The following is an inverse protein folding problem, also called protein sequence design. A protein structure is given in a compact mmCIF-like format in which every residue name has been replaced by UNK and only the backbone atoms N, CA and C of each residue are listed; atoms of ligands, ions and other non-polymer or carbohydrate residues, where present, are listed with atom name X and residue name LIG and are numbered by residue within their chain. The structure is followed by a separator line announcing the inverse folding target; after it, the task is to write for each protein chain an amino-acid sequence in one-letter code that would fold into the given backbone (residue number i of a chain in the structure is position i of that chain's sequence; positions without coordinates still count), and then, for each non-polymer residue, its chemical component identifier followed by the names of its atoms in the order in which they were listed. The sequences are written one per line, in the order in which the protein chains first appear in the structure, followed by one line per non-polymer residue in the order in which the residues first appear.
data_IF_035776684679
#
_entry.id   IF_035776684679
#
_cell.length_a   1.000
_cell.length_b   1.000
_cell.length_c   1.000
_cell.angle_alpha   90.00
_cell.angle_beta   90.00
_cell.angle_gamma   90.00
#
_symmetry.space_group_name_H-M   'P 1'
#
loop_
_entity.id
_entity.type
_entity.pdbx_description
1 polymer ?
#
# COMPACT_ATOMS: atom_id res chain seq x y z
N UNK A 1 28.82 -10.68 61.84
CA UNK A 1 27.79 -9.89 60.86
C UNK A 1 27.37 -11.58 60.41
N UNK A 2 26.07 -12.21 60.96
CA UNK A 2 24.97 -11.90 61.88
C UNK A 2 23.86 -13.48 61.94
N UNK A 3 23.83 -13.75 63.09
CA UNK A 3 22.51 -15.03 62.99
C UNK A 3 20.67 -14.63 63.12
N UNK A 4 19.83 -14.84 62.20
CA UNK A 4 18.69 -14.63 62.82
C UNK A 4 17.73 -16.10 61.82
N UNK A 5 17.17 -17.06 62.37
CA UNK A 5 15.86 -16.99 61.65
C UNK A 5 15.19 -17.47 63.10
N UNK A 6 13.67 -16.62 62.85
CA UNK A 6 12.33 -17.20 63.94
C UNK A 6 11.55 -16.61 62.94
N UNK A 7 9.94 -17.08 63.07
CA UNK A 7 9.15 -17.73 63.88
C UNK A 7 8.32 -18.68 63.31
N UNK A 8 8.13 -20.01 64.06
CA UNK A 8 6.68 -20.66 63.66
C UNK A 8 5.54 -19.86 64.11
N UNK A 9 3.64 -20.09 64.05
CA UNK A 9 3.28 -21.20 63.59
C UNK A 9 1.86 -21.33 64.30
N UNK A 10 1.06 -21.98 63.40
CA UNK A 10 -0.54 -22.64 63.27
C UNK A 10 -1.65 -22.14 63.84
N UNK A 11 -2.76 -21.58 63.39
CA UNK A 11 -4.16 -22.61 63.77
C UNK A 11 -4.74 -22.85 64.76
N UNK A 12 -6.24 -21.92 64.67
CA UNK A 12 -7.21 -23.18 64.08
C UNK A 12 -8.65 -23.46 64.13
N UNK A 13 -9.03 -23.93 62.62
CA UNK A 13 -10.47 -24.59 62.90
C UNK A 13 -11.82 -24.08 63.00
N UNK A 14 -12.52 -24.33 61.25
CA UNK A 14 -14.16 -25.18 61.47
C UNK A 14 -14.74 -24.20 61.70
N UNK A 15 -15.77 -24.72 60.60
CA UNK A 15 -17.21 -23.91 61.16
C UNK A 15 -18.50 -24.27 59.69
N UNK A 16 -18.96 -25.21 59.41
CA UNK A 16 -19.86 -25.62 58.44
C UNK A 16 -20.71 -24.81 57.93
N UNK A 17 -20.95 -24.38 56.80
CA UNK A 17 -22.57 -24.59 56.19
C UNK A 17 -22.70 -24.67 54.36
N UNK A 18 -23.62 -25.61 53.69
CA UNK A 18 -23.68 -26.14 52.50
C UNK A 18 -23.99 -24.83 51.54
N UNK A 19 -23.97 -24.67 50.62
CA UNK A 19 -25.00 -24.63 49.19
C UNK A 19 -24.00 -25.12 48.26
N UNK A 20 -24.41 -26.40 47.04
CA UNK A 20 -24.30 -26.31 45.93
C UNK A 20 -24.97 -25.79 45.18
N UNK A 21 -24.24 -25.49 43.87
CA UNK A 21 -24.87 -25.47 42.44
C UNK A 21 -25.03 -26.00 41.77
N UNK A 22 -25.51 -27.10 40.77
CA UNK A 22 -24.86 -28.34 40.18
C UNK A 22 -24.06 -27.39 38.29
N UNK A 23 -23.53 -28.27 37.84
CA UNK A 23 -22.80 -27.93 36.61
C UNK A 23 -23.86 -27.75 35.44
N UNK A 24 -24.29 -27.05 34.77
CA UNK A 24 -24.99 -26.83 33.78
C UNK A 24 -23.79 -27.22 32.80
N UNK A 25 -24.13 -28.29 31.91
CA UNK A 25 -23.93 -29.10 30.42
C UNK A 25 -24.73 -28.16 29.54
N UNK A 26 -23.61 -27.46 28.78
CA UNK A 26 -23.89 -26.68 27.35
C UNK A 26 -23.75 -27.26 26.48
N UNK A 27 -24.36 -28.23 25.92
CA UNK A 27 -24.10 -29.01 24.41
C UNK A 27 -24.07 -28.32 23.40
N UNK A 28 -23.00 -28.88 22.60
CA UNK A 28 -22.94 -27.86 21.55
C UNK A 28 -23.82 -27.57 20.45
N UNK A 29 -24.54 -26.63 19.71
CA UNK A 29 -25.07 -26.77 18.23
C UNK A 29 -24.60 -26.15 17.44
N UNK A 30 -23.72 -27.25 16.37
CA UNK A 30 -23.39 -26.54 15.66
C UNK A 30 -25.04 -25.80 14.75
N UNK A 31 -24.83 -24.46 14.35
CA UNK A 31 -25.82 -24.15 13.36
C UNK A 31 -24.88 -23.98 12.14
N UNK A 32 -24.86 -24.62 11.17
CA UNK A 32 -24.32 -24.78 9.68
C UNK A 32 -25.84 -23.88 9.16
N UNK A 33 -25.48 -22.85 8.81
CA UNK A 33 -26.76 -21.97 8.35
C UNK A 33 -26.35 -21.55 6.65
N UNK A 34 -26.39 -22.59 5.81
CA UNK A 34 -26.03 -22.66 4.16
C UNK A 34 -27.77 -21.75 3.96
N UNK A 35 -27.49 -20.53 3.46
CA UNK A 35 -28.22 -19.22 2.94
C UNK A 35 -28.44 -19.50 1.66
N UNK A 36 -28.81 -20.50 0.67
CA UNK A 36 -29.55 -20.70 -0.26
C UNK A 36 -30.56 -19.39 -0.58
N UNK A 37 -30.81 -18.42 -1.56
CA UNK A 37 -31.64 -17.40 -1.76
C UNK A 37 -31.67 -17.68 -3.30
N UNK A 38 -33.28 -18.14 -3.55
CA UNK A 38 -33.59 -18.09 -5.13
C UNK A 38 -34.60 -17.33 -4.81
N UNK A 39 -34.31 -16.38 -6.38
CA UNK A 39 -35.24 -15.74 -6.76
C UNK A 39 -36.48 -15.14 -6.23
N UNK A 40 -36.66 -13.77 -6.33
CA UNK A 40 -38.04 -12.88 -6.77
C UNK A 40 -38.01 -11.34 -6.52
N UNK A 41 -38.05 -10.58 -7.57
CA UNK A 41 -38.69 -9.76 -7.73
C UNK A 41 -38.00 -8.69 -8.80
N UNK A 42 -39.11 -8.31 -9.61
CA UNK A 42 -38.63 -7.57 -10.82
C UNK A 42 -39.04 -6.20 -10.45
N UNK A 43 -38.44 -5.09 -10.56
CA UNK A 43 -38.98 -4.41 -11.09
C UNK A 43 -37.74 -3.02 -11.85
N UNK A 44 -38.86 -2.96 -13.11
CA UNK A 44 -38.37 -2.14 -13.91
C UNK A 44 -38.12 -1.05 -13.27
N UNK A 45 -36.51 -0.23 -13.58
CA UNK A 45 -36.32 1.03 -14.07
C UNK A 45 -36.23 1.30 -15.75
N UNK A 46 -36.96 2.21 -15.99
CA UNK A 46 -36.79 3.08 -17.51
C UNK A 46 -35.44 3.90 -17.75
N UNK A 47 -34.77 3.71 -18.45
CA UNK A 47 -33.49 4.10 -19.20
C UNK A 47 -34.37 5.11 -20.25
N UNK A 48 -34.17 6.91 -20.15
CA UNK A 48 -34.40 7.40 -21.21
C UNK A 48 -33.55 7.34 -22.55
N UNK A 49 -34.22 7.03 -23.59
CA UNK A 49 -33.32 6.34 -24.43
C UNK A 49 -34.04 7.64 -25.18
N UNK A 50 -32.96 8.63 -25.81
CA UNK A 50 -32.96 9.42 -26.91
C UNK A 50 -33.43 8.72 -28.34
N UNK A 51 -34.61 9.16 -28.77
CA UNK A 51 -34.75 8.98 -30.41
C UNK A 51 -34.21 9.26 -31.18
N UNK A 52 -33.83 8.78 -32.19
CA UNK A 52 -33.37 9.49 -33.96
C UNK A 52 -33.60 8.23 -34.84
N UNK A 53 -34.94 8.34 -35.16
CA UNK A 53 -34.90 7.85 -36.16
C UNK A 53 -34.12 8.00 -37.67
N UNK A 54 -33.69 7.09 -38.26
CA UNK A 54 -33.89 6.85 -39.77
C UNK A 54 -33.44 5.59 -40.14
N UNK A 55 -34.28 4.48 -40.58
CA UNK A 55 -34.36 3.69 -42.07
C UNK A 55 -32.93 3.04 -42.77
N UNK A 56 -33.49 1.48 -42.80
CA UNK A 56 -33.33 1.06 -43.50
C UNK A 56 -32.99 -0.48 -43.48
N UNK A 57 -33.77 -1.21 -44.14
CA UNK A 57 -33.70 -2.74 -44.46
C UNK A 57 -32.13 -3.58 -44.15
N UNK A 58 -32.18 -4.34 -43.94
CA UNK A 58 -31.45 -5.63 -44.30
C UNK A 58 -31.33 -6.85 -43.35
N UNK A 59 -32.21 -8.44 -44.01
CA UNK A 59 -32.26 -9.58 -43.36
C UNK A 59 -30.98 -9.65 -42.75
N UNK A 60 -31.46 -10.20 -41.12
CA UNK A 60 -30.05 -11.07 -40.93
C UNK A 60 -30.74 -12.57 -39.91
N UNK A 61 -30.25 -13.64 -40.17
CA UNK A 61 -30.94 -14.89 -39.65
C UNK A 61 -30.51 -14.38 -38.05
N UNK A 62 -31.45 -14.39 -37.05
CA UNK A 62 -30.82 -15.02 -35.62
C UNK A 62 -30.59 -16.52 -35.40
N UNK A 63 -28.68 -16.03 -35.94
CA UNK A 63 -27.62 -16.95 -34.63
C UNK A 63 -28.10 -16.52 -33.10
N UNK A 64 -28.61 -17.54 -32.14
CA UNK A 64 -28.61 -17.04 -31.10
C UNK A 64 -26.83 -17.61 -30.52
N UNK A 65 -26.31 -16.30 -30.24
CA UNK A 65 -25.15 -15.79 -29.80
C UNK A 65 -24.59 -16.64 -28.31
N UNK A 66 -24.39 -17.90 -28.20
CA UNK A 66 -24.22 -18.28 -27.00
C UNK A 66 -23.41 -16.89 -25.82
N UNK A 67 -24.41 -17.05 -24.58
CA UNK A 67 -24.06 -15.79 -23.71
C UNK A 67 -22.28 -15.99 -23.77
N UNK A 68 -21.86 -14.00 -24.23
CA UNK A 68 -20.70 -13.75 -23.46
C UNK A 68 -20.99 -13.69 -21.70
N UNK A 69 -20.23 -14.84 -21.16
CA UNK A 69 -20.11 -14.87 -20.12
C UNK A 69 -18.93 -13.56 -19.75
N UNK A 70 -19.29 -12.47 -19.43
CA UNK A 70 -18.13 -11.42 -18.94
C UNK A 70 -17.77 -11.97 -18.16
N UNK A 71 -16.56 -12.45 -18.25
CA UNK A 71 -15.56 -12.57 -17.11
C UNK A 71 -15.53 -11.04 -16.10
N UNK A 72 -15.67 -11.33 -15.01
CA UNK A 72 -15.37 -9.99 -14.42
C UNK A 72 -14.46 -9.61 -14.28
N UNK A 73 -14.45 -8.32 -15.37
CA UNK A 73 -13.08 -7.55 -15.69
C UNK A 73 -12.74 -7.38 -13.67
N UNK A 74 -11.51 -7.70 -13.55
CA UNK A 74 -10.44 -7.99 -12.45
C UNK A 74 -10.14 -6.09 -12.32
N UNK A 75 -10.59 -5.95 -11.24
CA UNK A 75 -9.62 -4.50 -11.24
C UNK A 75 -8.03 -4.42 -11.25
N UNK A 76 -7.31 -4.05 -12.61
CA UNK A 76 -6.04 -3.85 -12.75
C UNK A 76 -5.67 -2.57 -12.68
N UNK A 77 -4.00 -2.40 -12.24
CA UNK A 77 -3.42 -1.31 -13.08
C UNK A 77 -3.02 -1.56 -14.28
N UNK A 78 -3.24 -0.22 -14.93
CA UNK A 78 -3.40 0.42 -16.18
C UNK A 78 -1.99 0.82 -16.46
N UNK A 79 -1.83 1.78 -15.80
CA UNK A 79 -0.41 2.92 -16.11
C UNK A 79 0.43 2.86 -14.33
N UNK A 80 1.45 2.39 -14.57
CA UNK A 80 2.40 2.55 -13.60
C UNK A 80 3.55 3.49 -13.94
N UNK A 81 3.93 4.35 -12.72
CA UNK A 81 5.03 5.30 -12.87
C UNK A 81 6.11 4.98 -12.25
N UNK A 82 7.08 4.62 -12.38
CA UNK A 82 8.78 4.14 -11.62
C UNK A 82 9.51 5.70 -11.56
N UNK A 83 9.78 6.37 -10.58
CA UNK A 83 11.05 7.24 -10.11
C UNK A 83 12.39 6.44 -10.62
N UNK A 84 12.84 6.71 -11.08
CA UNK A 84 14.55 6.52 -11.97
C UNK A 84 15.20 7.42 -11.22
N UNK A 85 15.42 6.91 -9.54
CA UNK A 85 16.68 7.61 -8.96
C UNK A 85 18.48 7.67 -9.19
N UNK A 86 19.03 7.54 -8.45
CA UNK A 86 20.00 7.65 -8.67
C UNK A 86 20.93 6.70 -7.71
N UNK A 87 19.99 6.53 -6.38
CA UNK A 87 19.92 5.67 -5.29
C UNK A 87 19.70 3.86 -5.41
N UNK A 88 20.75 3.87 -4.32
CA UNK A 88 21.29 2.39 -4.28
C UNK A 88 19.77 1.30 -4.54
N UNK A 89 18.76 1.82 -4.27
CA UNK A 89 16.87 1.36 -4.22
C UNK A 89 17.07 1.43 -6.13
N UNK A 90 17.29 1.69 -6.59
CA UNK A 90 16.99 2.05 -8.11
C UNK A 90 16.56 0.61 -8.36
N UNK A 91 17.56 -0.52 -8.52
CA UNK A 91 17.33 -1.47 -8.89
C UNK A 91 15.77 -2.26 -8.60
N UNK A 92 15.88 -2.52 -7.34
CA UNK A 92 14.83 -3.35 -6.44
C UNK A 92 13.47 -2.58 -6.83
N UNK A 93 13.36 -0.86 -7.14
CA UNK A 93 12.24 -0.21 -7.52
C UNK A 93 11.77 -0.69 -8.69
N UNK A 94 13.03 -1.10 -10.09
CA UNK A 94 12.80 -1.54 -11.27
C UNK A 94 12.12 -2.75 -11.21
N UNK A 95 12.54 -3.78 -10.74
CA UNK A 95 11.84 -4.96 -10.58
C UNK A 95 11.08 -5.21 -9.81
N UNK A 96 10.36 -4.02 -9.38
CA UNK A 96 9.28 -4.57 -8.69
C UNK A 96 8.21 -3.97 -9.58
N UNK A 97 8.56 -2.56 -9.71
CA UNK A 97 7.71 -2.10 -10.95
C UNK A 97 7.48 -2.89 -12.49
N UNK A 98 8.31 -3.58 -12.94
CA UNK A 98 7.80 -4.74 -13.73
C UNK A 98 7.35 -5.83 -13.18
N UNK A 99 7.93 -6.45 -12.50
CA UNK A 99 7.26 -7.62 -11.97
C UNK A 99 5.73 -7.32 -12.28
N UNK A 100 5.05 -5.99 -11.27
CA UNK A 100 3.72 -5.56 -11.11
C UNK A 100 3.03 -5.17 -12.49
N UNK A 101 3.89 -4.35 -13.36
CA UNK A 101 3.58 -4.33 -14.71
C UNK A 101 2.91 -5.45 -15.88
N UNK A 102 4.04 -6.70 -15.37
CA UNK A 102 3.77 -7.90 -16.40
C UNK A 102 2.59 -8.58 -15.75
N UNK A 103 2.67 -8.83 -14.43
CA UNK A 103 1.42 -9.56 -13.90
C UNK A 103 -0.11 -8.92 -14.44
N UNK A 104 -0.24 -7.34 -14.27
CA UNK A 104 -1.35 -6.54 -14.94
C UNK A 104 -1.49 -6.48 -16.63
N UNK A 105 -0.41 -6.32 -17.14
CA UNK A 105 -0.77 -5.88 -18.52
C UNK A 105 -0.23 -4.35 -18.86
N UNK A 106 0.35 -4.19 -17.35
CA UNK A 106 0.19 -2.71 -17.34
C UNK A 106 1.34 -1.65 -18.15
N UNK A 107 1.21 -0.60 -18.73
CA UNK A 107 1.94 0.26 -19.49
C UNK A 107 3.10 1.06 -18.61
N UNK A 108 4.08 0.76 -18.35
CA UNK A 108 4.97 0.86 -17.47
C UNK A 108 5.78 2.29 -17.61
N UNK A 109 5.82 3.58 -17.32
CA UNK A 109 6.67 4.63 -17.28
C UNK A 109 7.64 4.99 -16.25
N UNK A 110 8.90 4.82 -17.16
CA UNK A 110 10.38 5.29 -16.60
C UNK A 110 10.60 6.54 -16.58
N UNK A 111 10.33 7.58 -15.23
CA UNK A 111 10.66 8.94 -15.28
C UNK A 111 11.86 9.09 -14.45
N UNK A 112 12.58 10.11 -14.80
CA UNK A 112 13.64 11.33 -13.76
C UNK A 112 13.56 12.68 -14.25
N UNK A 113 14.12 13.35 -13.23
CA UNK A 113 14.71 14.31 -13.49
C UNK A 113 15.99 14.99 -14.39
N UNK A 114 15.94 15.93 -14.75
CA UNK A 114 17.60 16.35 -15.72
C UNK A 114 18.69 17.37 -14.42
N UNK A 115 17.54 17.36 -13.31
CA UNK A 115 18.53 18.37 -11.84
C UNK A 115 18.83 19.29 -12.65
N UNK A 116 18.52 19.83 -13.47
CA UNK A 116 18.67 21.53 -13.75
C UNK A 116 17.64 22.48 -12.39
N UNK A 117 16.93 22.35 -12.49
CA UNK A 117 15.72 22.79 -11.33
C UNK A 117 16.75 22.87 -10.11
N UNK A 118 17.27 22.03 -9.54
CA UNK A 118 18.03 22.02 -8.57
C UNK A 118 19.49 23.37 -8.83
N UNK A 119 19.96 23.22 -10.09
CA UNK A 119 20.56 23.79 -10.58
C UNK A 119 20.65 25.34 -10.47
N UNK A 120 19.33 25.42 -11.02
CA UNK A 120 18.85 26.79 -11.10
C UNK A 120 18.36 27.59 -10.44
N UNK A 121 18.01 26.92 -8.69
CA UNK A 121 18.04 27.61 -7.32
C UNK A 121 18.86 27.57 -6.72
N UNK A 122 20.21 27.49 -6.83
CA UNK A 122 21.64 27.16 -6.54
C UNK A 122 22.11 28.45 -6.85
N UNK A 123 21.72 28.82 -8.38
CA UNK A 123 22.71 29.90 -8.72
C UNK A 123 21.60 31.67 -8.57
N UNK A 124 20.47 31.28 -8.12
CA UNK A 124 19.36 32.05 -7.64
C UNK A 124 19.83 32.20 -6.32
N UNK A 125 20.47 31.33 -5.48
CA UNK A 125 20.70 31.66 -3.89
C UNK A 125 22.04 32.33 -3.94
N UNK A 126 22.73 32.70 -4.76
CA UNK A 126 23.96 33.55 -5.22
C UNK A 126 25.03 32.76 -5.24
N UNK A 127 25.39 31.13 -5.55
CA UNK A 127 25.99 30.81 -5.88
C UNK A 127 27.15 31.23 -6.83
N UNK A 128 28.58 31.49 -7.16
CA UNK A 128 29.23 31.94 -8.14
C UNK A 128 29.47 31.10 -9.94
N UNK A 129 28.54 32.00 -10.52
CA UNK A 129 28.28 30.93 -11.75
C UNK A 129 29.47 30.86 -12.38
N UNK A 130 31.02 31.67 -11.92
CA UNK A 130 32.04 31.68 -12.57
C UNK A 130 32.69 30.23 -12.13
N UNK A 131 32.39 29.38 -10.94
CA UNK A 131 32.93 28.22 -10.43
C UNK A 131 32.21 27.23 -11.06
N UNK A 132 31.11 27.09 -11.84
CA UNK A 132 30.19 26.38 -12.40
C UNK A 132 31.00 26.05 -13.82
N UNK A 133 31.54 24.72 -14.32
CA UNK A 133 31.91 24.02 -15.41
C UNK A 133 30.45 24.63 -16.64
N UNK A 134 30.20 25.08 -17.61
CA UNK A 134 29.44 24.60 -18.47
C UNK A 134 28.97 23.46 -18.85
N UNK A 135 30.19 22.07 -18.94
CA UNK A 135 29.96 20.87 -18.94
C UNK A 135 28.62 20.39 -17.51
N UNK A 136 28.74 20.61 -16.24
CA UNK A 136 27.62 20.35 -15.32
C UNK A 136 26.27 19.85 -16.06
N UNK A 137 25.72 21.24 -16.62
CA UNK A 137 24.51 21.30 -17.31
C UNK A 137 24.26 19.40 -18.17
N UNK A 138 25.15 19.66 -19.18
CA UNK A 138 25.25 18.46 -20.24
C UNK A 138 25.53 17.36 -19.84
N UNK A 139 26.59 17.11 -18.39
CA UNK A 139 26.44 16.09 -17.57
C UNK A 139 25.09 15.71 -16.80
N UNK A 140 24.57 16.44 -16.40
CA UNK A 140 23.17 16.45 -15.87
C UNK A 140 21.82 15.61 -16.11
N UNK A 141 21.77 16.43 -17.99
CA UNK A 141 20.99 15.76 -19.07
C UNK A 141 21.30 14.43 -19.31
N UNK A 142 22.89 14.42 -19.69
CA UNK A 142 23.64 12.79 -19.95
C UNK A 142 23.28 11.75 -18.86
N UNK A 143 23.20 11.92 -17.55
CA UNK A 143 23.56 11.18 -16.58
C UNK A 143 21.50 10.68 -16.17
N UNK A 144 20.56 11.71 -16.91
CA UNK A 144 19.42 11.84 -16.79
C UNK A 144 19.20 11.10 -17.99
N UNK A 145 19.84 10.25 -19.05
CA UNK A 145 19.61 9.79 -20.28
C UNK A 145 20.24 8.15 -20.39
N UNK A 146 21.29 8.19 -19.41
CA UNK A 146 22.07 6.96 -19.33
C UNK A 146 20.59 6.48 -18.35
N UNK A 147 20.58 6.77 -17.14
CA UNK A 147 19.05 6.38 -16.36
C UNK A 147 18.26 5.89 -17.22
N UNK A 148 17.44 6.28 -17.84
CA UNK A 148 16.19 6.37 -19.05
C UNK A 148 16.82 5.19 -20.15
N UNK A 149 17.77 5.14 -20.47
CA UNK A 149 18.24 3.95 -21.10
C UNK A 149 18.53 2.76 -20.59
N UNK A 150 19.27 3.16 -19.67
CA UNK A 150 18.90 1.80 -18.34
C UNK A 150 17.65 0.85 -18.32
N UNK A 151 16.90 1.46 -18.16
CA UNK A 151 15.17 1.48 -17.87
C UNK A 151 14.72 1.03 -18.82
N UNK A 152 14.90 1.42 -20.29
CA UNK A 152 14.55 0.72 -21.67
C UNK A 152 15.53 -0.64 -22.04
N UNK A 153 16.38 -0.32 -21.56
CA UNK A 153 17.37 -1.86 -21.22
C UNK A 153 16.53 -2.77 -20.88
N UNK A 154 16.26 -2.89 -19.49
CA UNK A 154 15.78 -3.16 -17.93
C UNK A 154 14.21 -3.79 -18.55
N UNK A 155 13.74 -2.65 -18.91
CA UNK A 155 12.39 -3.21 -19.85
C UNK A 155 12.47 -4.13 -20.70
N UNK A 156 13.01 -4.31 -21.52
CA UNK A 156 13.12 -5.29 -22.62
C UNK A 156 13.88 -6.85 -22.28
N UNK A 157 14.81 -6.92 -21.03
CA UNK A 157 15.50 -7.80 -20.72
C UNK A 157 14.47 -8.40 -19.53
N UNK A 158 13.07 -7.86 -19.02
CA UNK A 158 12.43 -8.44 -17.86
C UNK A 158 10.73 -8.57 -18.56
N UNK A 159 11.00 -8.35 -20.07
CA UNK A 159 9.74 -8.81 -20.77
C UNK A 159 8.56 -7.82 -20.94
N UNK A 160 8.72 -6.19 -20.42
CA UNK A 160 7.93 -5.51 -20.11
C UNK A 160 7.03 -5.00 -21.48
N UNK A 161 6.21 -5.43 -21.94
CA UNK A 161 5.60 -5.17 -23.73
C UNK A 161 5.36 -3.66 -23.67
N UNK A 162 4.67 -2.86 -22.81
CA UNK A 162 4.11 -1.35 -22.86
C UNK A 162 4.84 -0.61 -21.83
N UNK A 163 6.01 0.02 -22.18
CA UNK A 163 6.89 1.48 -21.71
C UNK A 163 7.21 1.97 -22.31
N UNK A 164 7.12 3.40 -21.70
CA UNK A 164 7.68 4.76 -22.19
C UNK A 164 8.88 5.42 -21.16
N UNK A 165 9.57 6.66 -21.44
CA UNK A 165 10.72 6.84 -20.93
C UNK A 165 9.92 8.28 -20.32
N UNK A 166 9.98 9.23 -19.90
CA UNK A 166 9.92 10.50 -19.10
C UNK A 166 11.21 11.24 -18.48
N UNK A 167 11.48 12.99 -19.31
CA UNK A 167 12.37 13.17 -18.72
C UNK A 167 11.89 14.60 -18.11
N UNK A 168 12.00 15.58 -17.00
CA UNK A 168 11.37 16.78 -16.44
C UNK A 168 12.45 17.33 -16.46
N UNK A 169 12.45 19.09 -16.82
CA UNK A 169 13.25 20.01 -16.04
C UNK A 169 12.79 20.82 -14.85
N UNK A 170 12.57 19.94 -14.20
CA UNK A 170 11.59 20.28 -12.12
C UNK A 170 12.08 19.40 -11.14
N UNK A 171 11.90 19.78 -10.33
CA UNK A 171 12.03 18.82 -9.28
C UNK A 171 11.47 17.63 -9.02
N UNK A 172 12.03 16.26 -8.57
CA UNK A 172 11.82 14.96 -8.62
C UNK A 172 10.39 14.97 -7.99
N UNK A 173 9.98 15.79 -6.67
CA UNK A 173 8.90 15.75 -6.17
C UNK A 173 7.69 16.48 -7.09
N UNK A 174 8.06 17.49 -7.67
CA UNK A 174 7.14 17.91 -8.92
C UNK A 174 6.83 17.40 -9.88
N UNK A 175 7.49 16.67 -10.50
CA UNK A 175 7.21 15.66 -11.44
C UNK A 175 6.39 14.43 -11.32
N UNK A 176 6.79 13.55 -10.15
CA UNK A 176 6.04 12.82 -9.43
C UNK A 176 4.76 13.04 -9.07
N UNK A 177 4.72 14.18 -8.43
CA UNK A 177 3.44 14.53 -7.97
C UNK A 177 2.12 15.01 -9.08
N UNK A 178 2.83 15.82 -10.05
CA UNK A 178 2.14 15.95 -11.66
C UNK A 178 1.76 14.34 -11.97
N UNK A 179 2.85 13.77 -12.11
CA UNK A 179 2.17 12.53 -13.49
C UNK A 179 1.34 11.36 -12.11
N UNK A 180 1.68 11.43 -10.94
CA UNK A 180 0.32 10.27 -9.70
C UNK A 180 -1.22 10.71 -9.98
N UNK A 181 -1.04 12.30 -10.45
CA UNK A 181 -2.47 12.31 -11.35
C UNK A 181 -3.75 11.64 -12.10
N UNK A 182 -2.24 11.11 -12.91
CA UNK A 182 -2.14 10.02 -14.66
C UNK A 182 -2.03 8.60 -13.94
N UNK A 183 -2.02 8.34 -13.38
CA UNK A 183 -1.47 6.62 -13.13
C UNK A 183 -2.47 5.75 -11.90
N UNK A 184 -2.62 4.55 -11.70
CA UNK A 184 -2.84 3.99 -10.80
C UNK A 184 -1.77 3.67 -9.86
N UNK A 185 -0.68 3.64 -9.94
CA UNK A 185 0.22 3.34 -9.04
C UNK A 185 1.84 4.54 -9.17
N UNK A 186 2.18 4.60 -8.33
CA UNK A 186 3.41 5.71 -8.29
C UNK A 186 4.49 4.63 -7.51
N UNK A 187 5.99 4.25 -8.24
CA UNK A 187 7.05 3.25 -7.40
C UNK A 187 8.19 4.21 -7.29
N UNK A 188 8.27 4.33 -5.81
CA UNK A 188 9.83 4.67 -5.69
C UNK A 188 10.92 4.01 -4.80
N UNK A 189 11.77 4.23 -4.90
CA UNK A 189 12.62 3.63 -3.49
C UNK A 189 12.61 4.61 -2.57
N UNK A 190 13.17 3.70 -1.25
CA UNK A 190 12.78 3.89 -0.16
C UNK A 190 13.62 5.34 0.46
N UNK A 191 14.58 4.85 0.01
CA UNK A 191 15.81 5.70 0.56
C UNK A 191 15.87 7.11 0.65
N UNK A 192 16.68 8.00 1.34
CA UNK A 192 16.31 9.10 1.47
C UNK A 192 17.43 10.09 0.77
N UNK A 193 16.55 10.05 -0.83
CA UNK A 193 16.87 11.06 -1.72
C UNK A 193 16.17 12.37 -1.70
N UNK A 194 16.63 13.50 -1.67
CA UNK A 194 16.36 14.53 -1.89
C UNK A 194 14.95 14.77 -2.88
N UNK A 195 14.05 15.62 -1.89
CA UNK A 195 12.86 15.68 -3.20
C UNK A 195 13.14 17.08 -4.03
N UNK A 196 14.61 17.66 -3.63
CA UNK A 196 15.05 18.57 -5.17
C UNK A 196 14.56 19.81 -4.19
N UNK A 197 13.66 20.03 -3.39
CA UNK A 197 14.00 21.40 -2.21
C UNK A 197 15.15 21.61 -1.57
N UNK A 198 15.27 22.93 -1.90
CA UNK A 198 16.45 23.30 -1.01
C UNK A 198 16.10 25.09 -0.41
N UNK A 199 15.14 24.83 -0.18
CA UNK A 199 14.77 25.64 1.00
C UNK A 199 13.56 25.01 2.40
N UNK A 200 13.00 23.87 1.97
CA UNK A 200 12.84 23.08 2.66
C UNK A 200 12.94 21.79 2.50
N UNK A 201 14.31 21.23 2.26
CA UNK A 201 14.61 20.23 2.08
C UNK A 201 13.99 18.59 2.82
N UNK A 202 13.26 17.70 2.13
CA UNK A 202 12.66 16.93 2.60
C UNK A 202 12.71 15.36 1.87
N UNK A 203 12.64 14.49 2.49
CA UNK A 203 13.23 13.14 1.89
C UNK A 203 12.08 12.84 1.03
N UNK A 204 11.51 12.83 -0.31
CA UNK A 204 10.97 12.47 -1.33
C UNK A 204 10.07 11.40 -1.06
N UNK A 205 10.29 10.41 -0.34
CA UNK A 205 9.21 9.20 0.14
C UNK A 205 7.73 10.23 0.76
N UNK A 206 8.57 10.99 1.82
CA UNK A 206 7.67 11.42 3.13
C UNK A 206 7.03 12.50 1.98
N UNK A 207 7.10 13.22 1.07
CA UNK A 207 6.60 14.27 -0.18
C UNK A 207 5.53 13.70 -0.68
N UNK A 208 5.86 12.38 -1.47
CA UNK A 208 5.21 11.76 -1.94
C UNK A 208 3.96 10.93 -1.74
N UNK A 209 4.22 10.14 -0.49
CA UNK A 209 2.95 9.63 0.70
C UNK A 209 2.29 10.76 1.23
N UNK A 210 2.58 11.71 1.37
CA UNK A 210 1.60 13.09 1.73
C UNK A 210 0.72 13.66 0.58
N UNK A 211 1.34 13.75 -0.79
CA UNK A 211 0.84 14.56 -1.57
C UNK A 211 0.58 14.04 -2.98
N UNK A 212 0.89 12.73 -3.11
CA UNK A 212 0.42 12.54 -4.44
C UNK A 212 -0.91 12.55 -4.61
N UNK A 213 -1.34 12.13 -5.76
CA UNK A 213 -2.79 11.52 -6.09
C UNK A 213 -3.06 10.29 -5.90
N UNK A 214 -2.21 9.14 -5.59
CA UNK A 214 -2.42 8.01 -6.06
C UNK A 214 -1.88 7.31 -4.91
N UNK A 215 -1.63 5.59 -5.14
CA UNK A 215 -1.25 4.70 -3.46
C UNK A 215 0.71 4.90 -4.41
N UNK A 216 1.93 5.08 -3.41
CA UNK A 216 2.99 5.06 -3.41
C UNK A 216 3.41 4.10 -3.06
N UNK A 217 3.92 3.16 -3.84
CA UNK A 217 4.42 1.85 -3.19
C UNK A 217 6.34 2.18 -3.33
N UNK A 218 6.59 1.96 -2.04
CA UNK A 218 8.48 2.65 -1.35
C UNK A 218 8.74 1.42 -1.60
N UNK A 219 9.46 0.97 -2.37
CA UNK A 219 10.44 -0.27 -2.52
C UNK A 219 12.00 -0.03 -2.08
N UNK A 220 11.95 -1.21 -0.37
CA UNK A 220 13.42 -1.01 0.24
C UNK A 220 14.76 -1.71 -1.01
N UNK A 221 16.09 -1.30 -0.92
CA UNK A 221 16.93 -2.25 -2.10
C UNK A 221 16.83 -3.17 -1.28
N UNK A 222 16.27 -4.17 -0.41
CA UNK A 222 16.36 -5.53 0.26
C UNK A 222 14.92 -5.65 -0.12
N UNK A 223 14.03 -5.46 -0.88
CA UNK A 223 13.14 -5.77 -1.20
C UNK A 223 12.81 -7.52 -2.00
N UNK A 224 11.84 -8.31 -1.68
CA UNK A 224 12.02 -9.15 -2.74
C UNK A 224 11.45 -9.46 -4.07
N UNK A 225 12.18 -9.74 -4.97
CA UNK A 225 12.18 -10.34 -6.39
C UNK A 225 10.91 -10.95 -6.33
N UNK A 226 9.89 -10.43 -6.85
CA UNK A 226 8.86 -11.38 -7.52
C UNK A 226 7.24 -10.96 -7.49
N UNK A 227 5.94 -11.57 -7.24
CA UNK A 227 5.20 -11.57 -6.97
C UNK A 227 4.19 -11.49 -5.49
N UNK A 228 3.86 -10.37 -5.06
CA UNK A 228 3.27 -10.33 -3.79
C UNK A 228 2.19 -11.25 -3.52
N UNK A 229 2.66 -12.27 -2.29
CA UNK A 229 1.80 -13.19 -2.14
C UNK A 229 1.12 -13.28 -0.92
N UNK A 230 2.34 -12.58 0.26
CA UNK A 230 1.72 -12.58 1.26
C UNK A 230 1.60 -10.53 1.66
N UNK A 231 0.15 -10.53 1.68
CA UNK A 231 0.19 -8.72 2.15
C UNK A 231 0.29 -8.80 3.52
N UNK A 232 0.52 -8.23 4.54
CA UNK A 232 0.01 -7.21 5.40
C UNK A 232 -0.64 -5.76 5.06
N UNK A 233 -1.83 -5.86 6.20
CA UNK A 233 -2.32 -5.14 6.15
C UNK A 233 -2.43 -4.20 7.41
N UNK A 234 -1.35 -3.20 7.95
CA UNK A 234 -1.56 -2.34 9.19
C UNK A 234 -2.65 -1.81 9.26
N UNK A 235 -3.39 -2.54 10.05
CA UNK A 235 -5.21 -1.96 10.37
C UNK A 235 -5.37 -1.21 11.35
N UNK A 236 -5.45 0.39 11.33
CA UNK A 236 -5.67 1.24 12.46
C UNK A 236 -7.19 1.89 12.16
N UNK A 237 -7.90 1.29 11.71
CA UNK A 237 -9.54 2.15 10.91
C UNK A 237 -9.13 3.45 10.34
N UNK A 238 -8.40 3.76 10.03
CA UNK A 238 -7.91 5.31 9.79
C UNK A 238 -8.67 5.30 8.31
N UNK A 239 -9.34 6.56 7.96
CA UNK A 239 -9.52 6.71 6.20
C UNK A 239 -8.24 5.95 5.54
N UNK A 240 -7.19 6.97 5.83
CA UNK A 240 -5.69 6.53 5.29
C UNK A 240 -6.12 5.06 4.62
N UNK A 241 -5.80 4.10 5.67
CA UNK A 241 -5.56 2.56 5.46
C UNK A 241 -6.78 1.93 4.79
N UNK A 242 -7.85 2.52 4.60
CA UNK A 242 -9.12 1.94 3.94
C UNK A 242 -8.90 2.65 2.36
N UNK A 243 -8.82 3.94 2.28
CA UNK A 243 -8.12 4.53 0.53
C UNK A 243 -6.75 3.52 0.18
N UNK A 244 -5.99 2.93 1.14
CA UNK A 244 -4.65 2.14 0.72
C UNK A 244 -5.12 0.61 -0.20
N UNK A 245 -6.38 0.62 1.00
CA UNK A 245 -6.84 -1.03 0.57
C UNK A 245 -7.89 -1.24 -0.56
N UNK A 246 -8.67 -0.02 -0.81
CA UNK A 246 -9.48 0.20 -2.24
C UNK A 246 -8.29 0.30 -2.99
N UNK A 247 -7.32 1.10 -3.25
CA UNK A 247 -6.50 1.18 -4.27
C UNK A 247 -5.55 -0.28 -4.55
N UNK A 248 -5.55 -0.96 -3.23
CA UNK A 248 -4.65 -2.28 -3.34
C UNK A 248 -5.22 -3.18 -3.74
N UNK A 249 -6.65 -3.20 -3.84
CA UNK A 249 -7.83 -4.33 -4.88
C UNK A 249 -6.74 -5.28 -5.61
N UNK A 250 -6.40 -4.94 -7.20
CA UNK A 250 -5.90 -5.44 -7.77
C UNK A 250 -4.44 -6.56 -7.21
N UNK A 251 -3.61 -6.09 -6.59
CA UNK A 251 -2.67 -6.79 -5.72
C UNK A 251 -3.72 -7.87 -4.92
N UNK A 252 -4.44 -7.42 -3.83
CA UNK A 252 -5.06 -8.01 -2.40
C UNK A 252 -5.57 -9.63 -3.72
N UNK A 253 -6.26 -9.38 -4.54
CA UNK A 253 -7.26 -10.49 -5.41
C UNK A 253 -6.03 -11.00 -5.57
N UNK A 254 -4.91 -11.19 -5.88
CA UNK A 254 -4.02 -12.30 -6.75
C UNK A 254 -3.00 -12.40 -5.47
N UNK A 255 -2.48 -12.51 -4.34
CA UNK A 255 -2.12 -12.50 -3.18
C UNK A 255 -2.41 -14.39 -2.77
N UNK A 256 -1.78 -15.08 -2.41
CA UNK A 256 -1.90 -16.02 -1.59
C UNK A 256 -2.76 -15.80 -0.22
N UNK A 257 -1.70 -14.75 0.41
CA UNK A 257 -2.37 -14.53 1.79
C UNK A 257 -2.65 -13.47 2.21
N UNK A 258 -3.83 -12.53 2.77
CA UNK A 258 -3.88 -11.55 3.83
C UNK A 258 -3.55 -11.76 5.17
N UNK A 259 -3.20 -10.66 5.51
CA UNK A 259 -3.04 -10.65 7.23
C UNK A 259 -3.56 -9.21 7.59
N UNK A 260 -4.53 -9.10 8.25
CA UNK A 260 -4.89 -7.92 8.90
C UNK A 260 -4.56 -7.94 10.30
N UNK A 261 -3.36 -6.92 10.26
CA UNK A 261 -2.86 -6.66 11.64
C UNK A 261 -2.83 -5.26 12.47
N UNK A 262 -3.64 -5.87 13.38
CA UNK A 262 -4.09 -4.66 14.89
C UNK A 262 -2.87 -4.26 15.72
N UNK A 263 -1.85 -3.44 15.75
CA UNK A 263 -1.52 -3.14 16.89
C UNK A 263 -1.75 -2.24 18.10
N UNK A 264 -1.82 -2.71 18.97
CA UNK A 264 -2.66 -1.58 20.30
C UNK A 264 -3.80 -1.91 20.19
N UNK A 265 -4.87 -3.09 20.37
CA UNK A 265 -5.92 -2.85 19.97
C UNK A 265 -7.09 -1.86 20.97
N UNK A 266 -6.57 -2.26 22.48
CA UNK A 266 -7.11 -1.88 23.58
C UNK A 266 -6.99 0.01 23.45
N UNK A 267 -6.13 0.42 23.23
CA UNK A 267 -5.82 1.88 22.94
C UNK A 267 -7.26 2.48 22.42
N UNK A 268 -7.60 2.16 21.12
CA UNK A 268 -8.51 2.68 20.60
C UNK A 268 -9.28 1.68 20.03
N UNK A 269 -10.47 2.27 19.81
CA UNK A 269 -11.71 1.43 19.20
C UNK A 269 -11.43 1.56 17.93
N UNK A 270 -10.89 1.08 16.99
CA UNK A 270 -10.98 1.06 15.37
C UNK A 270 -11.62 0.18 14.95
N UNK A 271 -13.23 -0.40 15.37
CA UNK A 271 -14.39 -0.85 14.63
C UNK A 271 -15.68 -0.37 15.18
N UNK A 272 -17.23 -1.10 14.96
CA UNK A 272 -18.21 -0.79 14.98
C UNK A 272 -18.56 -1.00 16.09
N UNK A 273 -18.10 -2.17 16.72
CA UNK A 273 -18.11 -2.71 18.04
C UNK A 273 -17.97 -4.36 18.18
N UNK A 274 -16.89 -5.19 17.62
CA UNK A 274 -16.31 -6.42 17.78
C UNK A 274 -15.37 -6.71 18.20
N UNK A 275 -14.63 -7.94 17.80
CA UNK A 275 -13.08 -7.78 17.64
C UNK A 275 -12.04 -7.18 17.18
N UNK A 276 -11.10 -6.62 17.53
CA UNK A 276 -10.50 -5.86 16.17
C UNK A 276 -9.92 -6.14 15.34
N UNK A 277 -10.39 -5.93 13.87
CA UNK A 277 -9.97 -5.69 12.51
C UNK A 277 -10.65 -6.98 12.05
N UNK A 278 -11.61 -7.41 13.17
CA UNK A 278 -12.87 -8.44 12.08
C UNK A 278 -13.77 -8.30 11.37
N UNK A 279 -14.20 -6.67 11.46
CA UNK A 279 -14.82 -6.32 10.36
C UNK A 279 -14.45 -5.61 9.17
N UNK A 280 -12.86 -5.42 8.77
CA UNK A 280 -12.02 -5.76 7.77
C UNK A 280 -12.06 -6.94 7.49
N UNK A 281 -11.67 -7.82 8.09
CA UNK A 281 -11.30 -9.65 7.49
C UNK A 281 -12.74 -9.80 6.91
N UNK A 282 -14.12 -9.27 7.30
CA UNK A 282 -15.08 -9.89 7.33
C UNK A 282 -15.47 -9.26 5.27
N UNK A 283 -14.87 -8.39 5.56
CA UNK A 283 -14.98 -7.33 4.22
C UNK A 283 -13.88 -8.28 2.81
N UNK A 284 -13.05 -8.27 3.44
CA UNK A 284 -11.69 -8.64 2.64
C UNK A 284 -12.38 -10.09 1.85
N UNK A 285 -12.85 -11.12 2.74
CA UNK A 285 -13.29 -12.25 3.01
C UNK A 285 -14.54 -12.60 1.61
N UNK A 286 -14.66 -11.59 1.17
CA UNK A 286 -15.68 -10.99 -0.07
C UNK A 286 -14.88 -11.40 -1.40
N UNK A 287 -13.92 -10.67 -1.10
CA UNK A 287 -12.92 -10.39 -2.15
C UNK A 287 -11.98 -11.82 -2.42
N UNK A 288 -11.38 -11.65 -0.91
CA UNK A 288 -10.43 -13.18 -1.11
C UNK A 288 -10.55 -14.24 -0.35
N UNK A 289 -10.32 -15.45 -0.41
CA UNK A 289 -10.37 -16.68 0.36
C UNK A 289 -9.13 -17.08 1.20
N UNK A 290 -8.48 -15.98 1.76
CA UNK A 290 -7.38 -16.71 2.50
C UNK A 290 -6.96 -15.27 3.34
N UNK A 291 -7.95 -15.16 4.59
CA UNK A 291 -7.32 -13.59 5.73
C UNK A 291 -7.31 -13.82 6.87
N UNK A 292 -6.27 -13.30 7.75
CA UNK A 292 -6.06 -14.12 9.11
C UNK A 292 -6.39 -12.34 9.61
N UNK A 293 -6.63 -12.52 11.05
CA UNK A 293 -6.18 -11.23 11.58
C UNK A 293 -5.43 -11.98 12.60
N UNK A 294 -4.36 -10.55 13.07
CA UNK A 294 -3.17 -11.13 14.01
C UNK A 294 -3.04 -9.63 14.77
N UNK A 295 -3.19 -9.92 15.88
CA UNK A 295 -3.22 -9.33 17.11
C UNK A 295 -1.80 -9.17 17.76
N UNK A 296 -1.08 -7.68 17.58
CA UNK A 296 0.09 -7.57 18.33
C UNK A 296 0.17 -6.19 20.16
N UNK A 297 -0.03 -7.25 20.44
CA UNK A 297 0.69 -6.05 22.06
C UNK A 297 2.18 -5.52 21.75
N UNK A 298 1.99 -4.52 21.99
CA UNK A 298 3.46 -3.59 21.83
C UNK A 298 3.74 -2.56 22.46
N UNK A 299 4.76 -2.58 23.18
CA UNK A 299 5.23 -1.85 24.57
C UNK A 299 6.23 -0.44 23.59
N UNK A 300 6.79 -1.08 22.27
CA UNK A 300 7.47 -0.19 21.21
C UNK A 300 6.56 1.16 20.59
N UNK A 301 7.15 1.57 19.96
CA UNK A 301 7.01 2.69 18.56
C UNK A 301 5.37 1.81 17.59
N UNK A 302 4.42 1.54 17.26
CA UNK A 302 3.54 1.50 16.22
C UNK A 302 4.39 0.87 15.06
N UNK A 303 5.31 1.67 14.54
CA UNK A 303 6.23 1.44 13.16
C UNK A 303 6.88 0.71 13.66
N UNK A 304 7.91 0.09 14.67
CA UNK A 304 8.89 -0.97 15.16
C UNK A 304 8.15 -2.12 14.85
N UNK A 305 6.87 -2.15 15.89
CA UNK A 305 6.19 -3.45 16.06
C UNK A 305 5.42 -3.94 14.44
N UNK A 306 5.04 -3.37 13.78
CA UNK A 306 4.95 -3.43 12.74
C UNK A 306 5.39 -3.60 12.00
N UNK A 307 7.01 -3.74 11.77
CA UNK A 307 7.95 -3.90 10.79
C UNK A 307 8.41 -5.29 11.40
N UNK A 308 8.47 -5.20 12.78
CA UNK A 308 8.98 -6.58 13.00
C UNK A 308 7.82 -7.54 12.85
N UNK A 309 7.05 -7.68 13.06
CA UNK A 309 5.63 -8.48 13.06
C UNK A 309 5.88 -8.93 10.93
N UNK A 310 6.03 -7.89 10.36
CA UNK A 310 5.93 -7.95 8.98
C UNK A 310 7.05 -9.43 8.79
N UNK A 311 8.04 -8.85 9.38
CA UNK A 311 9.22 -10.34 9.61
C UNK A 311 8.90 -11.59 9.70
N UNK A 312 8.06 -11.75 11.43
CA UNK A 312 8.04 -12.81 11.82
C UNK A 312 6.72 -13.81 10.86
N UNK A 313 5.75 -12.82 10.00
CA UNK A 313 4.76 -13.58 9.24
C UNK A 313 5.40 -14.03 7.65
N UNK A 314 6.85 -13.25 7.61
CA UNK A 314 6.86 -13.33 6.25
C UNK A 314 6.34 -12.57 5.48
N UNK A 315 5.68 -11.51 5.43
CA UNK A 315 5.05 -10.61 4.35
C UNK A 315 6.07 -10.22 3.55
N UNK A 316 5.49 -10.02 1.92
CA UNK A 316 5.91 -10.01 1.17
C UNK A 316 5.56 -8.05 0.62
N UNK A 317 4.81 -7.78 1.10
CA UNK A 317 4.10 -5.84 0.64
C UNK A 317 3.66 -5.95 2.11
N UNK A 318 3.34 -4.49 2.62
CA UNK A 318 2.65 -4.04 3.74
C UNK A 318 2.03 -2.64 2.66
N UNK A 319 0.87 -2.97 3.81
CA UNK A 319 -0.21 -1.79 3.58
C UNK A 319 -0.42 -1.34 4.76
N UNK A 320 -0.16 0.49 4.26
CA UNK A 320 -0.58 0.94 5.52
C UNK A 320 -0.70 2.56 4.97
N UNK A 321 -1.85 3.35 6.05
CA UNK A 321 -2.23 4.61 5.86
C UNK A 321 -1.64 5.70 5.97
N UNK A 322 -0.94 6.21 5.54
CA UNK A 322 -0.56 7.68 5.72
C UNK A 322 -1.44 8.23 6.75
N UNK A 323 -0.77 8.97 8.11
CA UNK A 323 -1.86 9.81 8.95
C UNK A 323 -3.30 9.14 9.51
N UNK A 324 -3.21 8.53 10.51
CA UNK A 324 -4.12 8.18 11.37
C UNK A 324 -4.90 8.84 12.40
N UNK A 325 -4.00 9.47 13.34
CA UNK A 325 -4.22 9.83 14.24
C UNK A 325 -4.41 11.79 15.02
N UNK A 326 -4.07 12.36 14.14
CA UNK A 326 -4.01 13.49 14.42
C UNK A 326 -4.78 15.02 13.57
N UNK A 327 -6.23 14.92 13.50
CA UNK A 327 -6.99 16.17 13.14
C UNK A 327 -6.92 17.30 12.78
N UNK A 328 -5.75 17.99 13.61
CA UNK A 328 -5.08 18.89 13.54
C UNK A 328 -3.87 18.86 12.56
N UNK A 329 -4.26 20.40 11.44
CA UNK A 329 -3.11 20.76 11.11
C UNK A 329 -1.93 19.57 10.07
N UNK A 330 -2.45 18.79 8.96
CA UNK A 330 -1.64 17.75 8.39
C UNK A 330 -0.74 18.29 7.61
N UNK A 331 0.85 18.85 7.58
CA UNK A 331 1.56 18.68 6.53
C UNK A 331 3.31 18.30 7.22
N UNK A 332 2.52 17.09 8.52
CA UNK A 332 3.95 17.12 9.63
C UNK A 332 3.16 15.33 9.56
N UNK A 333 4.51 14.68 8.82
CA UNK A 333 5.00 12.93 9.05
C UNK A 333 4.62 12.55 10.38
N UNK A 334 3.52 11.72 10.49
CA UNK A 334 3.41 11.34 12.00
C UNK A 334 4.35 9.93 12.44
N UNK A 335 4.72 10.05 13.89
CA UNK A 335 6.01 9.15 14.27
C UNK A 335 6.44 7.83 13.62
N UNK A 336 5.31 7.23 13.56
CA UNK A 336 4.51 6.15 12.37
C UNK A 336 4.45 5.83 11.45
N UNK A 337 4.48 6.51 11.01
CA UNK A 337 4.55 7.12 9.64
C UNK A 337 6.25 6.88 8.80
N UNK A 338 6.93 8.00 9.64
CA UNK A 338 8.38 7.98 9.98
C UNK A 338 8.67 6.84 9.13
N UNK A 339 8.34 5.79 11.33
CA UNK A 339 9.14 5.00 11.18
C UNK A 339 8.96 3.81 10.24
N UNK A 340 8.04 3.66 9.65
CA UNK A 340 7.55 2.76 9.04
C UNK A 340 8.39 2.79 7.62
N UNK A 341 8.35 3.95 6.93
CA UNK A 341 8.71 4.65 5.75
C UNK A 341 10.78 4.43 5.73
N UNK A 342 11.50 4.54 7.27
CA UNK A 342 12.18 4.19 7.42
C UNK A 342 13.30 2.59 7.82
N UNK A 343 11.88 2.24 8.45
CA UNK A 343 12.29 0.81 9.50
C UNK A 343 12.15 -0.39 8.32
N UNK A 344 11.19 -0.15 7.39
CA UNK A 344 10.60 -1.46 6.58
C UNK A 344 11.53 -1.97 5.40
N UNK A 345 11.68 -3.38 5.69
CA UNK A 345 12.58 -4.08 4.67
C UNK A 345 11.83 -4.94 3.60
N UNK A 346 10.54 -4.50 3.32
CA UNK A 346 9.60 -5.33 2.48
C UNK A 346 9.10 -4.11 1.61
N UNK A 347 9.07 -4.40 0.88
CA UNK A 347 7.62 -3.08 -0.18
C UNK A 347 6.67 -2.67 0.32
N UNK A 348 6.08 -1.52 0.61
CA UNK A 348 5.21 -0.97 1.68
C UNK A 348 4.66 0.29 0.44
N UNK A 349 3.03 -0.12 0.35
CA UNK A 349 2.23 0.60 -0.18
C UNK A 349 1.37 1.63 1.20
N UNK A 350 1.66 3.01 0.53
CA UNK A 350 0.77 3.54 1.22
C UNK A 350 -0.14 5.00 0.46
N UNK A 351 -0.95 5.35 1.19
CA UNK A 351 -1.41 6.31 0.24
C UNK A 351 -2.04 7.67 1.89
N UNK A 352 -2.06 8.94 1.56
CA UNK A 352 -2.61 9.78 2.54
C UNK A 352 -4.44 9.75 2.60
#
# INVERSE_FOLDING_TARGET
MGRAPHHTQCWPDAGKARHFPRPAVKRHCRCTTSVSLDSQDCHSVQSCKFDLDQGSNANASAHCGSGLRTQPETIMYKTIVVHLSSSSAISAALNTAASVANSMGAHLIGTTTSGLAELNYVLAAGAPVAMMPVTGIDQLRSDAELRLQAFRQHCREHGVVSFETRLFDTSPADALLLQSRYCDLLVAGQEEVSDGSLLIPAPLPGTLVTRAARPVLLVPPSAPAGPFRKIMIAWNGSPGISRTIAFAMPLISRAAKIVVAVCNPESERIDAGGEPGADLATYLARHHGNVEVVLRDGNEDTGVELTDLAGEIGADLMLAGAFGHSRLHEWVLGSTTSGLIEGTRIPLLMTH
#
